data_IF_748736897821
#
_entry.id   IF_748736897821
#
_cell.length_a   1.000
_cell.length_b   1.000
_cell.length_c   1.000
_cell.angle_alpha   90.00
_cell.angle_beta   90.00
_cell.angle_gamma   90.00
#
_symmetry.space_group_name_H-M   'P 1'
#
loop_
_entity.id
_entity.type
_entity.pdbx_description
1 polymer ?
#
# COMPACT_ATOMS: atom_id res chain seq x y z
N UNK A 1 17.15 1.54 8.42
CA UNK A 1 17.99 2.20 9.86
C UNK A 1 16.64 2.80 10.62
N UNK A 2 15.78 3.28 9.80
CA UNK A 2 14.80 3.79 10.36
C UNK A 2 13.22 2.99 11.16
N UNK A 3 13.30 1.61 10.36
CA UNK A 3 12.95 0.86 11.71
C UNK A 3 13.11 0.30 12.59
N UNK A 4 14.38 -0.10 12.95
CA UNK A 4 15.37 -0.29 14.31
C UNK A 4 14.92 1.00 15.21
N UNK A 5 14.94 2.42 14.42
CA UNK A 5 14.47 3.67 15.84
C UNK A 5 13.39 3.48 16.09
N UNK A 6 12.37 3.56 15.14
CA UNK A 6 10.83 3.08 15.37
C UNK A 6 10.97 1.71 16.94
N UNK A 7 11.38 0.51 16.00
CA UNK A 7 11.62 -0.63 17.22
C UNK A 7 11.77 0.24 18.61
N UNK A 8 13.12 0.51 18.81
CA UNK A 8 13.47 1.22 20.08
C UNK A 8 13.16 2.29 20.86
N UNK A 9 12.40 3.23 19.96
CA UNK A 9 11.50 4.12 20.19
C UNK A 9 10.10 3.22 21.06
N UNK A 10 10.02 2.61 20.33
CA UNK A 10 8.26 1.73 20.94
C UNK A 10 8.14 0.84 21.91
N UNK A 11 9.94 0.14 22.10
CA UNK A 11 10.15 -0.86 23.76
C UNK A 11 10.15 0.41 24.62
N UNK A 12 10.03 2.09 24.55
CA UNK A 12 10.08 2.81 25.52
C UNK A 12 9.08 2.53 26.78
N UNK A 13 7.72 2.69 25.67
CA UNK A 13 6.44 2.07 26.09
C UNK A 13 6.04 1.20 26.21
N UNK A 14 6.47 0.00 25.22
CA UNK A 14 5.96 -1.49 25.53
C UNK A 14 7.24 -2.55 25.34
N UNK A 15 8.14 -2.42 26.47
CA UNK A 15 9.40 -3.32 26.64
C UNK A 15 9.17 -4.85 25.57
N UNK A 16 8.39 -5.04 25.76
CA UNK A 16 7.94 -6.61 24.93
C UNK A 16 7.14 -6.33 23.91
N UNK A 17 7.56 -6.09 23.10
CA UNK A 17 6.97 -5.36 21.70
C UNK A 17 5.99 -6.71 21.06
N UNK A 18 6.27 -8.37 21.25
CA UNK A 18 5.32 -9.22 21.01
C UNK A 18 4.40 -9.07 21.54
N UNK A 19 3.41 -8.31 22.96
CA UNK A 19 2.35 -7.95 23.10
C UNK A 19 1.20 -7.69 22.66
N UNK A 20 2.01 -6.60 21.57
CA UNK A 20 1.00 -5.82 20.55
C UNK A 20 0.22 -6.37 19.51
N UNK A 21 0.87 -7.67 19.48
CA UNK A 21 0.49 -8.62 18.79
C UNK A 21 0.27 -8.99 17.63
N UNK A 22 -0.70 -8.49 16.76
CA UNK A 22 -0.97 -8.93 15.12
C UNK A 22 -0.16 -7.20 14.72
N UNK A 23 -0.53 -6.10 14.89
CA UNK A 23 -0.24 -4.74 14.74
C UNK A 23 1.46 -4.93 14.25
N UNK A 24 2.35 -5.47 15.56
CA UNK A 24 3.77 -5.27 15.52
C UNK A 24 4.09 -6.46 14.20
N UNK A 25 3.49 -7.91 14.35
CA UNK A 25 3.75 -8.44 13.11
C UNK A 25 3.54 -7.73 12.00
N UNK A 26 2.24 -7.51 11.71
CA UNK A 26 2.12 -6.68 10.38
C UNK A 26 3.25 -5.41 10.19
N UNK A 27 3.59 -5.33 11.18
CA UNK A 27 4.52 -3.49 11.31
C UNK A 27 6.33 -4.83 10.52
N UNK A 28 6.32 -5.37 11.93
CA UNK A 28 7.64 -6.43 10.41
C UNK A 28 7.23 -7.14 9.67
N UNK A 29 6.42 -7.30 9.40
CA UNK A 29 6.30 -8.09 7.57
C UNK A 29 6.65 -6.82 6.67
N UNK A 30 5.80 -5.84 6.78
CA UNK A 30 5.89 -4.53 6.03
C UNK A 30 7.62 -3.90 5.91
N UNK A 31 8.57 -3.91 6.84
CA UNK A 31 9.27 -3.43 7.08
C UNK A 31 10.40 -4.86 6.53
N UNK A 32 10.06 -6.37 6.27
CA UNK A 32 11.02 -6.51 5.53
C UNK A 32 10.76 -6.70 4.26
N UNK A 33 9.94 -5.87 3.25
CA UNK A 33 9.42 -5.23 2.19
C UNK A 33 9.79 -4.10 1.29
N UNK A 34 10.32 -2.90 2.75
CA UNK A 34 10.92 -1.58 1.88
C UNK A 34 11.78 -1.74 1.53
N UNK A 35 12.81 -2.99 1.45
CA UNK A 35 14.14 -3.30 1.01
C UNK A 35 14.24 -3.66 -0.74
N UNK A 36 12.58 -4.30 -1.48
CA UNK A 36 12.68 -5.16 -2.41
C UNK A 36 11.93 -3.90 -3.20
N UNK A 37 12.27 -4.46 -4.41
CA UNK A 37 12.04 -3.43 -5.77
C UNK A 37 10.20 -3.58 -6.11
N UNK A 38 9.20 -3.27 -6.39
CA UNK A 38 8.43 -3.51 -6.33
C UNK A 38 7.43 -4.98 -6.94
N UNK A 39 8.29 -5.14 -8.31
CA UNK A 39 7.91 -6.77 -8.82
C UNK A 39 8.37 -7.64 -7.66
N UNK A 40 9.51 -7.87 -6.64
CA UNK A 40 9.65 -8.19 -6.03
C UNK A 40 8.73 -8.73 -4.25
N UNK A 41 8.46 -7.38 -4.08
CA UNK A 41 7.10 -6.99 -3.38
C UNK A 41 6.03 -8.23 -3.77
N UNK A 42 5.81 -7.56 -4.79
CA UNK A 42 4.09 -8.62 -5.34
C UNK A 42 4.69 -9.47 -5.70
N UNK A 43 5.87 -10.29 -5.90
CA UNK A 43 5.92 -11.52 -5.85
C UNK A 43 6.23 -12.40 -4.94
N UNK A 44 6.79 -11.72 -3.76
CA UNK A 44 6.36 -12.05 -2.51
C UNK A 44 4.78 -12.31 -1.75
N UNK A 45 3.99 -11.53 -2.63
CA UNK A 45 2.60 -12.26 -2.28
C UNK A 45 1.86 -12.94 -2.99
N UNK A 46 2.01 -14.20 -1.47
CA UNK A 46 1.40 -15.62 -2.21
C UNK A 46 0.03 -15.26 -0.94
N UNK A 47 -1.11 -16.02 -1.64
CA UNK A 47 -2.23 -16.50 -0.96
C UNK A 47 -1.88 -16.95 0.53
N UNK A 48 -2.60 -15.71 1.33
CA UNK A 48 -2.16 -16.40 2.88
C UNK A 48 -0.79 -15.17 3.49
N UNK A 49 -0.34 -14.15 2.54
CA UNK A 49 -0.11 -13.22 3.05
C UNK A 49 -0.52 -12.43 4.29
N UNK A 50 0.69 -12.10 5.37
CA UNK A 50 -0.06 -11.81 6.58
C UNK A 50 -0.48 -10.06 6.29
N UNK A 51 0.38 -9.51 5.29
CA UNK A 51 0.48 -8.12 5.16
C UNK A 51 -1.18 -7.83 3.82
N UNK A 52 -1.84 -7.21 4.07
CA UNK A 52 -3.51 -7.16 3.03
C UNK A 52 -2.64 -6.38 1.72
N UNK A 53 -3.40 -6.32 0.76
CA UNK A 53 -3.43 -6.40 -0.53
C UNK A 53 -3.10 -4.67 -0.38
N UNK A 54 -4.15 -4.62 -0.16
CA UNK A 54 -4.21 -2.82 0.01
C UNK A 54 -2.96 -2.27 0.90
N UNK A 55 -2.47 -2.82 1.77
CA UNK A 55 -1.50 -2.19 2.38
C UNK A 55 0.16 -2.39 1.76
N UNK A 56 0.08 -3.27 0.67
CA UNK A 56 1.03 -3.79 -0.51
C UNK A 56 0.58 -2.36 -1.48
N UNK A 57 -0.13 -2.21 -1.66
CA UNK A 57 -0.02 -1.16 -2.73
C UNK A 57 -0.31 0.00 -2.18
N UNK A 58 -0.94 0.60 -1.30
CA UNK A 58 -0.70 2.08 -0.70
C UNK A 58 0.79 1.89 -0.47
N UNK A 59 1.78 0.87 -0.26
CA UNK A 59 3.00 0.94 -0.11
C UNK A 59 4.17 1.40 -1.54
N UNK A 60 3.40 0.98 -2.43
CA UNK A 60 4.05 0.72 -3.73
C UNK A 60 3.69 2.38 -4.26
N UNK A 61 2.85 3.14 -4.06
CA UNK A 61 2.81 4.83 -4.48
C UNK A 61 4.06 5.44 -4.03
N UNK A 62 4.78 4.52 -2.60
CA UNK A 62 6.41 5.18 -2.61
C UNK A 62 7.52 5.32 -3.81
N UNK A 63 7.55 4.54 -4.20
CA UNK A 63 8.05 3.75 -5.51
C UNK A 63 7.79 5.07 -7.09
N UNK A 64 6.34 5.47 -6.67
CA UNK A 64 5.98 6.10 -7.78
C UNK A 64 6.30 7.75 -8.30
N UNK A 65 6.46 8.39 -9.23
CA UNK A 65 6.58 9.35 -9.87
C UNK A 65 5.57 10.49 -9.40
N UNK A 66 5.59 11.80 -9.58
CA UNK A 66 5.21 12.54 -8.50
C UNK A 66 3.53 12.44 -9.81
N UNK A 67 3.34 12.31 -10.83
CA UNK A 67 1.88 11.93 -11.38
C UNK A 67 0.73 11.06 -11.34
N UNK A 68 1.74 10.26 -10.52
CA UNK A 68 0.97 8.69 -10.34
C UNK A 68 0.91 9.01 -8.90
N UNK A 69 -0.49 9.90 -8.94
CA UNK A 69 -0.98 10.75 -7.22
C UNK A 69 -1.39 9.04 -6.15
N UNK A 70 -1.14 9.31 -5.43
CA UNK A 70 -1.57 8.47 -4.49
C UNK A 70 -2.97 8.55 -3.84
N UNK A 71 -3.52 7.94 -3.17
CA UNK A 71 -5.22 7.95 -3.04
C UNK A 71 -5.27 8.98 -1.83
N UNK A 72 -4.55 9.38 -1.13
CA UNK A 72 -4.72 10.85 -0.23
C UNK A 72 -4.71 12.07 -1.10
N UNK A 73 -3.83 12.05 -2.00
CA UNK A 73 -3.62 13.02 -3.15
C UNK A 73 -4.52 13.14 -4.06
N UNK A 74 -5.42 12.27 -4.45
CA UNK A 74 -6.46 11.61 -5.72
C UNK A 74 -8.11 12.15 -4.56
N UNK A 75 -8.05 12.37 -3.47
CA UNK A 75 -9.22 12.77 -2.89
C UNK A 75 -8.79 14.17 -1.85
N UNK A 76 -7.63 14.63 -2.17
CA UNK A 76 -7.26 15.95 -1.18
C UNK A 76 -7.60 15.75 -0.20
N UNK A 77 -7.22 14.60 0.59
CA UNK A 77 -7.11 14.08 1.92
C UNK A 77 -5.73 13.86 2.78
N UNK A 78 -6.05 14.90 3.71
CA UNK A 78 -4.25 14.90 4.88
C UNK A 78 -4.36 13.29 5.09
N UNK A 79 -2.61 13.21 5.52
CA UNK A 79 -2.13 11.56 5.52
C UNK A 79 -2.80 11.56 6.98
N UNK A 80 -3.45 12.33 8.18
CA UNK A 80 -4.11 11.90 9.23
C UNK A 80 -5.48 11.45 8.94
N UNK A 81 -6.20 11.83 7.69
CA UNK A 81 -7.76 11.68 7.26
C UNK A 81 -7.62 10.48 6.48
N UNK A 82 -7.25 10.26 5.73
CA UNK A 82 -6.41 8.97 5.25
C UNK A 82 -6.43 8.20 6.28
N UNK A 83 -5.11 8.08 7.37
CA UNK A 83 -5.33 7.10 8.52
C UNK A 83 -6.63 6.86 8.97
N UNK A 84 -7.70 7.79 9.77
CA UNK A 84 -8.74 7.72 10.13
C UNK A 84 -9.64 6.78 8.91
N UNK A 85 -9.77 6.77 8.48
CA UNK A 85 -10.49 6.39 7.16
C UNK A 85 -9.91 4.82 7.15
N UNK A 86 -8.78 4.48 6.79
CA UNK A 86 -8.43 2.95 7.22
C UNK A 86 -8.85 2.38 8.51
N UNK A 87 -8.68 2.95 9.65
CA UNK A 87 -9.24 2.76 10.54
C UNK A 87 -10.69 2.92 11.01
N UNK A 88 -11.87 3.18 9.78
CA UNK A 88 -13.12 3.06 9.80
C UNK A 88 -13.04 1.74 8.52
N UNK A 89 -12.89 1.52 7.76
CA UNK A 89 -12.63 0.80 6.37
C UNK A 89 -12.31 -0.44 6.66
N UNK A 90 -12.45 -1.44 7.34
CA UNK A 90 -11.61 -2.40 7.94
C UNK A 90 -11.63 -3.56 6.92
N UNK A 91 -12.75 -3.47 6.23
CA UNK A 91 -13.01 -4.02 4.27
C UNK A 91 -12.06 -4.05 3.79
N UNK A 92 -11.05 -5.08 3.17
CA UNK A 92 -10.28 -5.10 2.29
C UNK A 92 -11.08 -4.60 0.87
N UNK A 93 -12.38 -5.29 0.41
CA UNK A 93 -12.78 -4.39 -0.72
C UNK A 93 -12.57 -2.97 -1.01
N UNK A 94 -13.67 -2.37 0.07
CA UNK A 94 -13.44 -1.12 0.13
C UNK A 94 -11.94 0.09 0.35
N UNK A 95 -11.19 -0.49 0.58
CA UNK A 95 -9.40 0.01 0.45
C UNK A 95 -9.19 -0.17 -1.02
N UNK A 96 -9.34 -1.45 -1.62
CA UNK A 96 -8.79 -1.64 -3.05
C UNK A 96 -9.58 -1.03 -3.79
N UNK A 97 -11.30 -0.90 -3.62
CA UNK A 97 -11.98 0.35 -4.25
C UNK A 97 -11.36 1.61 -4.40
N UNK A 98 -10.61 1.89 -3.04
CA UNK A 98 -9.67 3.38 -3.21
C UNK A 98 -9.07 3.83 -3.97
N UNK A 99 -7.85 2.59 -3.49
CA UNK A 99 -6.90 2.49 -4.61
C UNK A 99 -6.88 2.52 -6.43
N UNK A 100 -8.12 1.49 -6.36
CA UNK A 100 -8.64 1.80 -7.99
C UNK A 100 -8.84 2.87 -8.59
N UNK A 101 -9.60 3.49 -7.71
CA UNK A 101 -9.94 5.08 -8.20
C UNK A 101 -8.81 6.11 -8.22
N UNK A 102 -7.58 5.68 -7.53
CA UNK A 102 -6.55 6.51 -8.03
C UNK A 102 -5.58 5.97 -9.08
N UNK A 103 -5.48 4.44 -9.17
CA UNK A 103 -4.63 4.09 -10.75
C UNK A 103 -5.96 4.46 -11.74
N UNK A 104 -6.89 4.46 -12.06
CA UNK A 104 -8.03 4.84 -12.64
C UNK A 104 -8.13 6.65 -13.59
N UNK A 105 -7.71 7.15 -12.55
CA UNK A 105 -7.07 8.66 -12.75
C UNK A 105 -6.09 8.77 -13.10
N UNK A 106 -4.91 8.03 -12.54
CA UNK A 106 -3.73 8.19 -13.08
C UNK A 106 -3.97 7.47 -15.04
N UNK A 107 -4.28 6.34 -15.15
CA UNK A 107 -4.74 5.62 -16.59
C UNK A 107 -5.40 7.17 -17.41
N UNK A 108 -6.27 7.86 -16.70
CA UNK A 108 -6.85 9.36 -17.51
C UNK A 108 -6.10 9.94 -18.11
N UNK A 109 -5.41 10.55 -17.02
CA UNK A 109 -4.38 11.64 -17.43
C UNK A 109 -3.42 11.28 -18.24
N UNK A 110 -2.71 9.77 -18.19
CA UNK A 110 -1.61 9.76 -19.38
C UNK A 110 -2.30 9.42 -20.89
N UNK A 111 -3.54 9.21 -20.82
CA UNK A 111 -4.62 9.10 -21.61
C UNK A 111 -4.57 10.59 -22.54
N UNK A 112 -5.37 11.80 -21.68
CA UNK A 112 -5.64 13.07 -21.77
C UNK A 112 -4.55 13.52 -22.65
N UNK A 113 -3.14 13.24 -22.21
CA UNK A 113 -1.98 13.79 -22.49
C UNK A 113 -1.22 13.07 -23.90
N UNK A 114 -2.06 12.32 -24.53
CA UNK A 114 -1.67 11.38 -25.78
C UNK A 114 -0.68 10.61 -25.23
N UNK A 115 -0.08 10.04 -24.39
CA UNK A 115 0.67 9.43 -23.84
C UNK A 115 0.73 8.22 -23.84
N UNK A 116 1.84 7.33 -24.12
CA UNK A 116 2.31 6.14 -23.98
C UNK A 116 2.80 5.39 -22.64
N UNK A 117 3.71 6.73 -22.45
CA UNK A 117 4.61 6.85 -21.12
C UNK A 117 3.83 6.21 -19.61
N UNK A 118 3.44 5.26 -19.28
CA UNK A 118 3.38 4.90 -18.13
C UNK A 118 4.33 4.99 -17.16
N UNK A 119 4.24 5.57 -15.67
CA UNK A 119 5.00 5.09 -14.65
C UNK A 119 5.48 3.88 -14.45
N UNK A 120 6.56 3.24 -14.53
CA UNK A 120 6.94 1.92 -14.01
C UNK A 120 6.25 1.25 -13.24
N UNK A 121 5.99 1.73 -11.96
CA UNK A 121 5.23 1.26 -10.98
C UNK A 121 3.16 1.00 -11.25
N UNK A 122 3.06 1.75 -12.33
CA UNK A 122 1.35 1.71 -12.65
C UNK A 122 1.30 0.41 -13.17
N UNK A 123 2.00 -0.21 -13.99
CA UNK A 123 1.39 -1.72 -14.60
C UNK A 123 1.75 -2.55 -13.52
N UNK A 124 2.71 -3.16 -12.67
CA UNK A 124 3.18 -3.49 -11.51
C UNK A 124 1.81 -3.63 -10.93
N UNK A 125 1.47 -2.37 -9.92
CA UNK A 125 0.32 -1.97 -9.06
C UNK A 125 -0.80 -2.43 -10.03
N UNK A 126 -1.40 -2.12 -11.23
CA UNK A 126 -2.57 -2.99 -11.79
C UNK A 126 -3.03 -4.24 -11.75
N UNK A 127 -1.85 -4.66 -12.69
CA UNK A 127 -1.95 -6.34 -12.37
C UNK A 127 -1.96 -6.80 -10.89
N UNK A 128 -1.63 -6.64 -9.96
CA UNK A 128 -1.17 -6.42 -8.50
C UNK A 128 -2.87 -6.63 -7.91
N UNK A 129 -3.69 -5.04 -7.89
CA UNK A 129 -4.67 -4.75 -7.86
C UNK A 129 -6.18 -5.95 -8.62
N UNK A 130 -5.91 -6.22 -9.92
CA UNK A 130 -6.82 -7.18 -10.71
C UNK A 130 -6.49 -8.17 -9.80
N UNK A 131 -5.13 -8.71 -9.23
CA UNK A 131 -5.16 -10.03 -8.68
C UNK A 131 -5.78 -10.00 -7.74
N UNK A 132 -5.55 -8.67 -7.16
CA UNK A 132 -6.50 -9.04 -5.47
C UNK A 132 -8.09 -9.07 -5.40
N UNK A 133 -8.21 -7.97 -6.22
CA UNK A 133 -10.38 -7.98 -6.30
C UNK A 133 -10.55 -9.04 -6.67
N UNK A 134 -9.79 -9.95 -7.89
CA UNK A 134 -10.58 -11.20 -8.12
C UNK A 134 -10.54 -12.15 -6.79
N UNK A 135 -9.29 -12.13 -5.95
CA UNK A 135 -8.93 -12.88 -4.47
C UNK A 135 -9.87 -12.90 -3.89
N UNK A 136 -10.90 -11.06 -3.60
CA UNK A 136 -11.85 -11.24 -2.45
C UNK A 136 -12.92 -11.10 -2.99
N UNK A 137 -13.04 -11.23 -4.11
CA UNK A 137 -14.52 -11.98 -4.92
C UNK A 137 -14.81 -13.39 -4.50
N UNK A 138 -14.03 -14.33 -4.40
CA UNK A 138 -14.01 -15.44 -4.48
C UNK A 138 -14.12 -16.05 -2.68
#
# INVERSE_FOLDING_TARGET
>A
ADYLHLENSLKVICPQLSDLGRPYRLLKSVASLIALSPTEIVSGQISGSSVPHSTILLMLFGFAGPELASPHQNTSWSLPKLSTWLDEHTNEEDRLDLIAGALQRYEHIVRQKNSVNYDPAYPVMSQFLETAIKGVKK
#
